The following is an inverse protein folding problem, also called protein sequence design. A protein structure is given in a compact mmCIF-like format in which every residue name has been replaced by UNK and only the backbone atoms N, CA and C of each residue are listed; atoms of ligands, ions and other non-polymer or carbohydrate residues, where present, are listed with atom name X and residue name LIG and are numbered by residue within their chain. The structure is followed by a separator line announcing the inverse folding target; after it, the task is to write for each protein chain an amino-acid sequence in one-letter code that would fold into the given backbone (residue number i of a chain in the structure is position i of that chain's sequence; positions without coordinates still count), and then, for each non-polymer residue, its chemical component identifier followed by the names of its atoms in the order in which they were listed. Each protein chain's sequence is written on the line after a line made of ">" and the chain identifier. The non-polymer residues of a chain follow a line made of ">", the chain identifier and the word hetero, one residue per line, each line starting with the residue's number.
data_IF_531288477839
#
_entry.id   IF_531288477839
#
_cell.length_a   1.000
_cell.length_b   1.000
_cell.length_c   1.000
_cell.angle_alpha   90.00
_cell.angle_beta   90.00
_cell.angle_gamma   90.00
#
_symmetry.space_group_name_H-M   'P 1'
#
loop_
_entity.id
_entity.type
_entity.pdbx_description
1 polymer ?
#
# COMPACT_ATOMS: atom_id res chain seq x y z
N UNK A 1 -12.17 21.05 19.51
CA UNK A 1 -11.58 19.97 19.12
C UNK A 1 -12.04 19.53 17.69
N UNK A 2 -10.76 19.84 16.87
CA UNK A 2 -10.93 19.22 15.33
C UNK A 2 -11.06 17.68 15.06
N UNK A 3 -11.74 17.71 14.08
CA UNK A 3 -11.57 15.83 13.27
C UNK A 3 -10.89 16.13 11.87
N UNK A 4 -10.17 14.80 11.86
CA UNK A 4 -9.29 14.36 10.72
C UNK A 4 -10.14 13.36 9.99
N UNK A 5 -10.45 13.62 8.74
CA UNK A 5 -10.92 12.45 8.05
C UNK A 5 -10.00 11.62 6.72
N UNK A 6 -9.48 10.59 7.17
CA UNK A 6 -8.74 10.23 5.82
C UNK A 6 -9.79 9.41 5.26
N UNK A 7 -9.06 9.21 3.79
CA UNK A 7 -9.91 8.86 2.67
C UNK A 7 -9.37 7.90 1.83
N UNK A 8 -9.26 6.76 1.32
CA UNK A 8 -8.48 6.03 0.49
C UNK A 8 -9.47 5.33 -0.23
N UNK A 9 -9.18 5.89 -1.67
CA UNK A 9 -10.40 5.24 -2.64
C UNK A 9 -9.37 4.43 -3.27
N UNK A 10 -9.67 3.33 -3.68
CA UNK A 10 -9.05 2.27 -4.37
C UNK A 10 -9.83 2.06 -5.54
N UNK A 11 -9.78 1.28 -6.52
CA UNK A 11 -10.35 0.91 -8.00
C UNK A 11 -11.50 0.66 -7.68
N UNK A 12 -11.54 -0.53 -6.92
CA UNK A 12 -13.13 -0.96 -6.57
C UNK A 12 -13.68 -0.57 -4.89
N UNK A 13 -12.90 0.17 -4.45
CA UNK A 13 -13.01 -0.06 -2.68
C UNK A 13 -13.22 1.73 -2.57
N UNK A 14 -13.78 2.01 -1.29
CA UNK A 14 -13.35 3.12 -0.59
C UNK A 14 -13.35 2.21 0.74
N UNK A 15 -12.18 2.96 1.62
CA UNK A 15 -11.99 3.00 2.70
C UNK A 15 -12.03 4.38 3.54
N UNK A 16 -12.40 4.89 4.65
CA UNK A 16 -12.37 5.76 5.43
C UNK A 16 -12.64 6.07 6.96
N UNK A 17 -12.00 6.56 7.40
CA UNK A 17 -11.47 6.94 8.85
C UNK A 17 -11.78 8.54 9.83
N UNK A 18 -12.16 8.19 10.87
CA UNK A 18 -12.52 9.44 11.49
C UNK A 18 -11.74 9.49 12.55
N UNK A 19 -10.91 10.70 13.18
CA UNK A 19 -10.29 10.66 14.26
C UNK A 19 -10.41 11.82 15.06
N UNK A 20 -10.59 11.93 16.21
CA UNK A 20 -9.91 13.01 17.11
C UNK A 20 -8.76 13.44 17.15
N UNK A 21 -8.10 14.97 16.27
CA UNK A 21 -6.85 15.37 16.67
C UNK A 21 -6.31 15.32 17.92
N UNK A 22 -6.92 15.86 18.87
CA UNK A 22 -6.37 15.75 20.28
C UNK A 22 -5.66 14.01 20.71
N UNK A 23 -7.01 13.32 20.19
CA UNK A 23 -6.56 12.05 20.45
C UNK A 23 -5.80 10.94 19.35
N UNK A 24 -5.02 11.67 18.56
CA UNK A 24 -4.08 11.37 17.90
C UNK A 24 -2.79 11.99 18.78
N UNK A 25 -3.13 13.26 19.03
CA UNK A 25 -1.69 13.63 19.49
C UNK A 25 -1.36 12.75 20.86
N UNK A 26 -2.27 12.57 22.06
CA UNK A 26 -1.89 11.56 22.99
C UNK A 26 -1.88 10.05 22.69
N UNK A 27 -1.72 9.71 21.25
CA UNK A 27 -1.19 8.11 20.95
C UNK A 27 -2.06 7.15 21.15
N UNK A 28 -3.23 7.77 20.80
CA UNK A 28 -4.57 7.27 20.37
C UNK A 28 -4.39 6.31 19.05
N UNK A 29 -4.82 5.04 18.39
CA UNK A 29 -4.63 4.81 17.54
C UNK A 29 -6.30 4.60 17.04
N UNK A 30 -7.05 4.60 17.65
CA UNK A 30 -8.54 4.04 17.74
C UNK A 30 -9.54 5.18 16.79
N UNK A 31 -9.82 4.88 15.65
CA UNK A 31 -10.88 5.82 14.96
C UNK A 31 -12.32 6.00 16.04
N UNK A 32 -12.59 7.42 15.65
CA UNK A 32 -14.08 7.37 16.14
C UNK A 32 -15.18 6.72 15.24
N UNK A 33 -14.42 6.32 14.23
CA UNK A 33 -15.60 5.34 13.15
C UNK A 33 -14.52 5.36 11.87
N UNK A 34 -15.10 4.24 11.81
CA UNK A 34 -14.56 3.45 10.09
C UNK A 34 -15.88 3.32 8.99
N UNK A 35 -15.43 3.72 7.76
CA UNK A 35 -16.75 3.01 7.00
C UNK A 35 -15.62 2.37 5.53
N UNK A 36 -16.00 1.05 5.22
CA UNK A 36 -15.56 0.09 4.03
C UNK A 36 -16.49 0.00 2.92
N UNK A 37 -16.20 0.63 1.87
CA UNK A 37 -17.38 0.07 0.72
C UNK A 37 -16.48 -0.82 -0.25
N UNK A 38 -16.93 -1.68 -1.01
CA UNK A 38 -16.50 -2.62 -1.88
C UNK A 38 -17.44 -2.86 -3.18
N UNK A 39 -17.41 -2.51 -4.00
CA UNK A 39 -18.17 -2.42 -5.02
C UNK A 39 -18.76 -3.66 -5.35
N UNK A 40 -17.59 -4.59 -6.01
CA UNK A 40 -17.82 -5.85 -6.57
C UNK A 40 -18.87 -6.28 -5.88
N UNK A 41 -18.90 -6.56 -4.68
CA UNK A 41 -19.68 -7.03 -3.73
C UNK A 41 -21.23 -6.17 -3.63
N UNK A 42 -21.01 -5.12 -3.42
CA UNK A 42 -21.95 -4.02 -3.43
C UNK A 42 -22.66 -3.77 -1.50
N UNK A 43 -21.75 -4.08 -1.26
CA UNK A 43 -21.50 -4.03 0.23
C UNK A 43 -20.34 -2.56 0.89
N UNK A 44 -21.35 -1.95 2.21
CA UNK A 44 -20.67 -1.07 2.82
C UNK A 44 -20.96 -1.77 4.35
N UNK A 45 -19.29 -1.60 5.04
CA UNK A 45 -19.39 -1.74 6.22
C UNK A 45 -19.17 -0.38 7.30
N UNK A 46 -19.71 0.07 8.27
CA UNK A 46 -19.21 0.94 8.85
C UNK A 46 -19.06 0.20 10.63
N UNK A 47 -17.65 0.90 11.29
CA UNK A 47 -17.39 0.28 12.34
C UNK A 47 -17.64 1.71 13.73
N UNK A 48 -17.99 1.70 14.80
CA UNK A 48 -18.24 2.64 15.52
C UNK A 48 -17.96 1.73 16.86
N UNK A 49 -16.85 2.14 18.00
CA UNK A 49 -17.02 1.77 19.13
C UNK A 49 -16.57 0.16 19.17
N UNK A 50 -17.64 -0.75 19.46
CA UNK A 50 -17.72 -1.89 19.73
C UNK A 50 -18.40 -2.56 18.24
N UNK A 51 -19.33 -1.77 17.81
CA UNK A 51 -20.20 -1.92 16.67
C UNK A 51 -19.60 -1.91 15.14
N UNK A 52 -20.50 -3.11 15.02
CA UNK A 52 -19.84 -3.46 13.14
C UNK A 52 -21.44 -3.84 12.43
N UNK A 53 -21.63 -2.89 11.24
CA UNK A 53 -22.98 -2.90 10.56
C UNK A 53 -22.34 -3.21 9.28
N UNK A 54 -23.04 -4.43 8.39
CA UNK A 54 -23.06 -4.33 7.08
C UNK A 54 -24.14 -4.20 6.50
N UNK A 55 -24.16 -3.99 5.63
CA UNK A 55 -25.49 -3.36 4.42
C UNK A 55 -24.75 -3.55 3.24
N UNK A 56 -26.06 -3.83 2.36
CA UNK A 56 -26.19 -3.53 1.20
C UNK A 56 -26.65 -2.19 0.66
N UNK A 57 -25.98 -2.36 -0.67
CA UNK A 57 -25.95 -0.95 -1.40
C UNK A 57 -26.45 -0.67 -2.81
N UNK A 58 -27.10 0.58 -3.61
CA UNK A 58 -27.14 0.41 -4.85
C UNK A 58 -25.65 1.29 -5.98
N UNK A 59 -25.57 1.85 -5.08
CA UNK A 59 -24.75 2.84 -5.46
C UNK A 59 -23.50 2.16 -6.21
N UNK A 60 -22.81 2.53 -7.07
CA UNK A 60 -21.68 2.08 -7.94
C UNK A 60 -20.59 2.96 -8.40
N UNK A 61 -20.88 4.42 -7.63
CA UNK A 61 -19.87 5.54 -7.70
C UNK A 61 -18.96 5.75 -6.43
N UNK A 62 -17.76 5.74 -6.53
CA UNK A 62 -17.07 6.56 -5.39
C UNK A 62 -17.59 7.81 -4.80
N UNK A 63 -18.27 8.37 -5.42
CA UNK A 63 -18.67 10.40 -4.99
C UNK A 63 -19.90 9.38 -4.02
N UNK A 64 -20.82 8.67 -4.65
CA UNK A 64 -21.99 7.94 -3.97
C UNK A 64 -21.36 7.33 -2.69
N UNK A 65 -20.47 6.48 -2.39
CA UNK A 65 -20.05 5.90 -1.65
C UNK A 65 -19.29 6.55 -0.34
N UNK A 66 -18.90 7.54 -1.08
CA UNK A 66 -18.26 8.46 0.27
C UNK A 66 -19.59 9.30 0.78
N UNK A 67 -20.32 10.07 0.25
CA UNK A 67 -21.42 10.55 0.66
C UNK A 67 -21.83 9.51 1.69
N UNK A 68 -22.81 8.71 1.33
CA UNK A 68 -22.94 7.70 2.29
C UNK A 68 -22.25 7.53 3.27
N UNK A 69 -20.89 7.17 3.62
CA UNK A 69 -19.97 6.87 4.48
C UNK A 69 -19.92 8.08 5.55
N UNK A 70 -19.79 8.90 4.77
CA UNK A 70 -20.03 10.42 5.81
C UNK A 70 -21.46 10.60 6.28
N UNK A 71 -22.45 10.31 5.70
CA UNK A 71 -23.50 10.32 6.34
C UNK A 71 -23.71 9.11 7.75
N UNK A 72 -23.01 7.92 7.55
CA UNK A 72 -22.97 7.02 8.62
C UNK A 72 -22.00 8.27 10.05
N UNK A 73 -21.17 8.39 9.48
CA UNK A 73 -20.24 9.32 10.58
C UNK A 73 -21.32 10.34 10.83
N UNK A 74 -22.34 10.66 10.76
CA UNK A 74 -23.14 11.80 11.14
C UNK A 74 -23.79 10.66 12.06
N UNK A 75 -24.51 10.03 12.10
CA UNK A 75 -25.37 9.02 12.51
C UNK A 75 -24.90 8.38 13.67
N UNK A 76 -23.42 8.03 13.78
CA UNK A 76 -22.48 7.19 14.89
C UNK A 76 -22.02 8.16 16.00
N UNK A 77 -22.59 9.95 15.31
CA UNK A 77 -22.38 10.84 16.14
C UNK A 77 -20.98 11.44 16.20
N UNK A 78 -20.19 10.92 15.15
CA UNK A 78 -18.54 11.03 15.08
C UNK A 78 -18.24 12.46 14.64
N UNK A 79 -19.45 13.10 14.33
CA UNK A 79 -18.94 14.96 14.13
C UNK A 79 -20.90 15.12 14.25
N UNK A 80 -20.84 16.20 14.44
CA UNK A 80 -22.56 17.06 14.05
C UNK A 80 -22.22 17.95 12.94
N UNK A 81 -21.74 18.94 13.33
CA UNK A 81 -21.30 19.89 12.19
C UNK A 81 -19.77 20.10 11.43
N UNK A 82 -20.09 20.13 10.33
CA UNK A 82 -19.03 20.21 8.69
C UNK A 82 -17.77 20.81 9.12
N UNK A 83 -17.81 22.34 9.97
CA UNK A 83 -17.00 22.62 10.79
C UNK A 83 -16.18 22.15 11.74
N UNK A 84 -16.51 21.10 12.00
CA UNK A 84 -16.14 20.22 13.29
C UNK A 84 -14.55 19.46 12.20
N UNK A 85 -14.94 19.48 10.96
CA UNK A 85 -13.61 18.63 10.30
C UNK A 85 -12.96 19.75 9.59
N UNK A 86 -11.84 19.56 10.33
CA UNK A 86 -10.50 21.01 10.02
C UNK A 86 -9.61 20.15 9.02
N UNK A 87 -9.53 18.89 8.55
CA UNK A 87 -8.47 18.58 7.99
C UNK A 87 -8.64 17.09 7.19
N UNK A 88 -8.76 17.21 5.77
CA UNK A 88 -9.02 16.13 4.92
C UNK A 88 -7.78 15.51 4.27
N UNK A 89 -7.56 14.04 4.72
CA UNK A 89 -5.96 13.41 3.74
C UNK A 89 -6.74 12.77 2.73
N UNK A 90 -6.44 12.42 1.62
CA UNK A 90 -6.72 11.34 0.22
C UNK A 90 -5.60 11.12 0.01
N UNK A 91 -5.75 9.64 0.11
CA UNK A 91 -4.59 8.67 -0.33
C UNK A 91 -4.76 8.96 -2.17
N UNK A 92 -3.72 9.08 -2.84
CA UNK A 92 -3.33 8.95 -4.00
C UNK A 92 -2.36 8.02 -4.57
N UNK A 93 -1.85 7.45 -5.71
CA UNK A 93 -1.38 6.71 -5.60
C UNK A 93 0.35 7.12 -6.24
N UNK A 94 0.01 7.93 -7.65
CA UNK A 94 1.09 8.32 -8.61
C UNK A 94 0.85 9.96 -8.91
N UNK A 95 1.56 11.00 -8.12
CA UNK A 95 1.66 12.25 -8.86
C UNK A 95 2.37 12.59 -9.70
N UNK A 96 3.32 11.64 -10.17
CA UNK A 96 4.42 12.19 -10.85
C UNK A 96 5.26 12.83 -10.19
N UNK A 97 6.49 13.16 -11.08
CA UNK A 97 8.41 13.77 -10.36
C UNK A 97 7.04 14.79 -9.07
N UNK A 98 6.79 15.76 -9.99
CA UNK A 98 6.49 17.15 -8.83
C UNK A 98 5.67 17.10 -7.47
N UNK A 99 5.11 16.01 -7.20
CA UNK A 99 3.93 15.57 -6.45
C UNK A 99 4.63 14.49 -5.91
N UNK A 100 5.91 13.94 -5.46
CA UNK A 100 6.28 12.90 -5.33
C UNK A 100 7.41 13.34 -4.05
N UNK A 101 6.24 13.43 -2.86
CA UNK A 101 6.82 13.89 -1.50
C UNK A 101 6.22 12.44 -0.49
N UNK A 102 7.16 12.41 0.61
CA UNK A 102 6.53 11.27 1.69
C UNK A 102 5.65 12.41 2.67
N UNK A 103 5.61 13.64 2.72
CA UNK A 103 4.98 14.54 3.38
C UNK A 103 3.66 14.95 2.70
N UNK A 104 2.77 15.15 3.58
CA UNK A 104 1.12 15.45 3.01
C UNK A 104 0.93 16.94 2.08
N UNK A 105 0.71 16.93 1.10
CA UNK A 105 0.93 17.83 0.10
C UNK A 105 -0.61 18.52 0.42
N UNK A 106 -0.78 19.69 0.22
CA UNK A 106 -1.89 20.84 0.65
C UNK A 106 -2.48 20.97 -1.01
N UNK A 107 -3.79 20.65 -0.76
CA UNK A 107 -4.80 20.77 -2.29
C UNK A 107 -4.71 21.85 -2.16
N UNK A 108 -3.91 22.84 -3.49
CA UNK A 108 -4.01 23.72 -4.27
C UNK A 108 -4.80 23.77 -5.76
N UNK A 109 -4.83 24.83 -6.14
CA UNK A 109 -5.49 25.03 -7.83
C UNK A 109 -4.00 24.15 -8.25
N UNK A 110 -2.73 24.34 -8.31
CA UNK A 110 -1.76 23.94 -8.87
C UNK A 110 -1.39 22.59 -8.40
N UNK A 111 -1.10 21.70 -7.52
CA UNK A 111 -1.23 20.77 -7.40
C UNK A 111 -2.38 19.97 -7.68
N UNK A 112 -3.66 20.00 -7.63
CA UNK A 112 -4.75 19.83 -8.48
C UNK A 112 -4.71 19.34 -10.15
N UNK A 113 -4.07 20.40 -10.56
CA UNK A 113 -4.09 20.58 -11.65
C UNK A 113 -2.57 19.40 -12.32
N UNK A 114 -1.72 19.71 -11.42
CA UNK A 114 -0.58 18.40 -11.64
C UNK A 114 -1.09 17.43 -11.48
N UNK A 115 -1.52 16.43 -10.65
CA UNK A 115 -2.46 15.63 -10.40
C UNK A 115 -3.59 15.52 -11.49
N UNK A 116 -4.21 16.03 -11.82
CA UNK A 116 -4.79 15.89 -13.37
C UNK A 116 -4.14 15.85 -14.35
N UNK A 117 -2.98 15.98 -14.62
CA UNK A 117 -1.88 15.87 -15.79
C UNK A 117 -1.20 14.38 -15.79
N UNK A 118 -0.98 14.25 -14.48
CA UNK A 118 -0.48 12.80 -13.67
C UNK A 118 -1.44 11.36 -13.66
N UNK A 119 -3.29 11.90 -14.12
CA UNK A 119 -3.81 11.10 -13.75
C UNK A 119 -3.58 9.31 -14.16
N UNK A 120 -2.82 9.44 -15.70
CA UNK A 120 -3.01 8.38 -16.60
C UNK A 120 -1.47 7.59 -15.57
N UNK A 121 -0.92 7.76 -15.03
CA UNK A 121 0.32 6.66 -14.17
C UNK A 121 -0.27 5.84 -13.58
N UNK A 122 -1.47 5.95 -13.11
CA UNK A 122 -2.27 5.23 -12.01
C UNK A 122 -3.86 5.18 -12.33
N UNK A 123 -4.16 4.53 -13.61
CA UNK A 123 -4.94 4.80 -14.38
C UNK A 123 -6.50 3.89 -13.72
N UNK A 124 -5.83 2.77 -12.77
CA UNK A 124 -7.14 2.51 -11.88
C UNK A 124 -7.28 2.62 -10.61
N UNK A 125 -6.54 3.74 -10.14
CA UNK A 125 -6.72 4.07 -8.73
C UNK A 125 -6.58 5.92 -8.49
N UNK A 126 -5.49 6.46 -9.49
CA UNK A 126 -6.28 8.05 -9.95
C UNK A 126 -7.07 8.69 -9.45
N UNK A 127 -7.88 8.02 -10.62
CA UNK A 127 -8.96 8.48 -10.84
C UNK A 127 -10.22 8.76 -9.91
N UNK A 128 -10.59 7.45 -9.79
CA UNK A 128 -11.55 7.88 -8.22
C UNK A 128 -10.36 8.33 -6.77
N UNK A 129 -9.66 8.59 -6.64
CA UNK A 129 -9.20 9.35 -5.80
C UNK A 129 -9.14 10.93 -6.04
N UNK A 130 -8.83 11.34 -7.38
CA UNK A 130 -9.61 12.55 -7.65
C UNK A 130 -11.00 12.95 -7.60
N UNK A 131 -11.58 11.92 -8.04
CA UNK A 131 -12.84 12.20 -8.08
C UNK A 131 -13.27 12.52 -6.03
N UNK A 132 -13.34 11.52 -5.39
CA UNK A 132 -13.64 11.66 -3.83
C UNK A 132 -12.96 13.05 -3.48
N UNK A 133 -11.46 13.68 -3.76
CA UNK A 133 -11.11 14.83 -3.70
C UNK A 133 -12.14 15.75 -3.38
N UNK A 134 -12.10 15.84 -4.77
CA UNK A 134 -13.17 16.73 -5.36
C UNK A 134 -14.37 17.18 -5.01
N UNK A 135 -15.08 15.67 -4.53
CA UNK A 135 -16.01 15.97 -3.78
C UNK A 135 -15.80 16.29 -2.02
N UNK A 136 -14.83 15.98 -1.65
CA UNK A 136 -14.36 15.97 -0.23
C UNK A 136 -14.06 17.54 0.23
N UNK A 137 -13.58 18.33 -0.51
CA UNK A 137 -13.55 20.07 -1.07
C UNK A 137 -15.00 20.50 -1.09
N UNK A 138 -15.28 20.31 -1.54
CA UNK A 138 -17.27 20.68 -1.84
C UNK A 138 -17.49 20.98 -0.32
N UNK A 139 -17.65 19.38 0.39
CA UNK A 139 -18.43 19.17 1.32
C UNK A 139 -17.84 19.77 2.48
N UNK A 140 -16.60 19.94 2.73
CA UNK A 140 -15.62 20.45 4.09
C UNK A 140 -14.56 21.42 3.70
N UNK A 141 -15.52 23.04 2.75
CA UNK A 141 -15.11 23.70 1.68
C UNK A 141 -13.62 24.34 3.35
N UNK A 142 -14.31 24.63 4.34
CA UNK A 142 -13.79 25.11 5.54
C UNK A 142 -12.45 24.56 6.27
N UNK A 143 -12.24 23.42 5.85
CA UNK A 143 -11.01 22.16 6.17
C UNK A 143 -10.10 22.16 5.29
N UNK A 144 -8.51 22.29 5.55
CA UNK A 144 -7.33 21.67 4.64
C UNK A 144 -7.35 20.37 4.29
N UNK A 145 -7.04 20.51 2.95
CA UNK A 145 -6.80 18.97 2.16
C UNK A 145 -5.95 19.08 2.01
N UNK A 146 -5.34 17.68 2.02
CA UNK A 146 -4.21 16.61 1.72
C UNK A 146 -4.36 16.10 0.78
N UNK A 147 -3.17 15.83 -0.25
CA UNK A 147 -3.35 14.23 -0.71
C UNK A 147 -1.59 13.59 0.05
N UNK A 148 -1.56 12.52 0.22
CA UNK A 148 -0.51 11.53 -0.05
C UNK A 148 -0.53 10.52 -0.84
N UNK A 149 0.84 10.58 -1.56
CA UNK A 149 1.27 10.14 -2.59
C UNK A 149 2.12 8.77 -2.04
N UNK A 150 1.36 7.12 -2.34
CA UNK A 150 2.09 6.64 -2.54
C UNK A 150 2.92 6.14 -2.71
N UNK A 151 3.60 6.71 -3.95
CA UNK A 151 4.49 6.94 -4.61
C UNK A 151 6.06 8.07 -3.91
N UNK A 152 5.45 8.87 -2.79
CA UNK A 152 5.97 9.69 -1.78
C UNK A 152 7.16 9.50 -1.46
N UNK A 153 6.59 8.35 -0.18
CA UNK A 153 8.25 7.72 0.12
C UNK A 153 8.95 7.26 -0.24
N UNK A 154 9.05 6.78 -1.72
CA UNK A 154 10.31 6.28 -2.15
C UNK A 154 10.84 7.98 -3.29
N UNK A 155 10.60 9.18 -2.95
CA UNK A 155 11.44 10.26 -3.29
C UNK A 155 12.89 10.29 -2.86
N UNK A 156 13.52 9.65 -1.93
CA UNK A 156 14.84 8.64 -1.80
C UNK A 156 15.56 8.11 -1.96
N UNK A 157 14.85 7.47 -2.99
CA UNK A 157 15.68 6.35 -3.68
C UNK A 157 16.85 7.23 -4.88
N UNK A 158 18.10 6.34 -4.37
CA UNK A 158 19.06 7.00 -5.62
C UNK A 158 18.68 6.77 -7.04
N UNK A 159 19.27 7.88 -7.38
CA UNK A 159 19.18 7.80 -9.12
C UNK A 159 18.75 6.03 -9.58
N UNK A 160 20.47 5.92 -9.22
CA UNK A 160 20.61 4.33 -10.11
C UNK A 160 19.26 3.58 -9.85
N UNK A 161 18.84 3.13 -8.51
CA UNK A 161 17.28 2.83 -8.70
C UNK A 161 15.99 3.11 -9.14
N UNK A 162 15.84 4.62 -9.34
CA UNK A 162 14.96 5.03 -10.01
C UNK A 162 15.07 4.78 -11.88
N UNK A 163 16.32 4.13 -12.42
CA UNK A 163 16.72 4.43 -13.84
C UNK A 163 16.35 2.74 -14.19
N UNK A 164 15.77 2.74 -15.39
CA UNK A 164 15.29 1.75 -16.31
C UNK A 164 16.86 1.78 -17.31
N UNK A 165 17.74 0.66 -17.76
CA UNK A 165 18.92 0.80 -18.77
C UNK A 165 18.22 1.03 -19.99
N UNK A 166 17.47 1.95 -20.29
CA UNK A 166 16.80 2.41 -21.11
C UNK A 166 17.64 3.71 -21.66
N UNK A 167 17.33 4.06 -23.15
CA UNK A 167 17.90 5.55 -23.88
C UNK A 167 17.79 6.66 -22.82
N UNK A 168 18.47 7.74 -22.47
CA UNK A 168 18.50 8.67 -21.40
C UNK A 168 17.37 9.27 -21.46
N UNK A 169 17.07 9.57 -22.70
CA UNK A 169 16.15 10.38 -23.37
C UNK A 169 14.61 9.88 -22.86
N UNK A 170 14.28 8.89 -22.50
CA UNK A 170 13.18 7.92 -22.19
C UNK A 170 13.13 8.60 -20.40
N UNK A 171 13.96 8.63 -20.04
CA UNK A 171 14.31 9.34 -18.40
C UNK A 171 13.90 10.87 -18.77
N UNK A 172 14.69 11.60 -19.31
CA UNK A 172 14.74 13.24 -19.07
C UNK A 172 13.76 13.62 -19.78
N UNK A 173 13.09 13.17 -21.36
CA UNK A 173 12.49 13.81 -21.91
C UNK A 173 10.78 13.23 -21.89
N UNK A 174 10.82 11.86 -21.91
CA UNK A 174 9.52 10.90 -21.72
C UNK A 174 9.03 10.87 -19.75
N UNK A 175 9.98 11.05 -18.79
CA UNK A 175 9.70 10.85 -17.37
C UNK A 175 9.43 9.39 -17.09
N UNK A 176 9.96 8.04 -17.68
CA UNK A 176 10.13 7.03 -17.14
C UNK A 176 11.30 6.65 -16.20
N UNK A 177 10.65 6.59 -15.05
CA UNK A 177 11.39 5.71 -14.23
C UNK A 177 10.65 5.12 -12.84
N UNK A 178 11.14 4.39 -11.75
CA UNK A 178 10.30 3.62 -11.04
C UNK A 178 9.99 4.58 -9.69
N UNK A 179 8.73 4.64 -10.22
CA UNK A 179 8.14 5.43 -8.43
C UNK A 179 7.56 5.03 -7.44
N UNK A 180 7.80 3.76 -7.67
CA UNK A 180 7.22 2.99 -6.50
C UNK A 180 5.89 2.95 -5.82
N UNK A 181 5.15 2.06 -5.37
CA UNK A 181 4.17 2.14 -4.61
C UNK A 181 4.22 1.43 -3.03
N UNK A 182 3.09 1.62 -2.30
CA UNK A 182 3.18 1.59 -0.60
C UNK A 182 3.41 2.29 -0.04
N UNK A 183 4.30 3.91 -0.56
CA UNK A 183 4.55 4.13 0.37
C UNK A 183 4.32 4.80 1.70
N UNK A 184 2.75 4.85 1.60
CA UNK A 184 2.38 5.58 2.84
C UNK A 184 2.46 4.17 4.18
N UNK A 185 2.04 2.92 4.04
CA UNK A 185 2.25 2.07 4.52
C UNK A 185 3.80 1.62 4.78
N UNK A 186 4.92 1.99 4.24
CA UNK A 186 6.66 1.78 4.38
C UNK A 186 6.79 2.74 5.14
N UNK A 187 6.48 4.15 5.11
CA UNK A 187 6.69 5.25 5.98
C UNK A 187 6.27 4.90 7.32
N UNK A 188 4.74 4.30 7.61
CA UNK A 188 4.72 3.88 8.64
C UNK A 188 5.38 2.62 9.42
N UNK A 189 5.41 2.03 9.00
CA UNK A 189 6.52 0.29 9.36
C UNK A 189 7.66 1.14 9.99
N UNK A 190 8.27 1.96 9.16
CA UNK A 190 9.54 2.05 9.23
C UNK A 190 9.29 2.93 10.80
N UNK A 191 8.45 3.70 10.89
CA UNK A 191 8.25 4.58 11.93
C UNK A 191 8.24 3.28 13.07
N UNK A 192 7.13 2.58 13.16
CA UNK A 192 7.22 1.54 14.12
C UNK A 192 8.14 0.32 14.08
N UNK A 193 8.98 -0.19 13.33
CA UNK A 193 10.24 -0.78 13.56
C UNK A 193 10.85 0.18 14.25
N UNK A 194 11.27 1.34 14.17
CA UNK A 194 11.96 2.55 14.51
C UNK A 194 11.83 1.87 16.19
N UNK A 195 10.95 1.99 16.33
CA UNK A 195 10.85 2.16 17.71
C UNK A 195 10.53 1.24 18.81
N UNK A 196 10.28 -0.19 17.76
CA UNK A 196 9.99 -1.13 18.44
C UNK A 196 11.43 -1.77 18.89
N UNK A 197 12.50 -1.00 18.07
CA UNK A 197 13.75 -1.77 18.04
C UNK A 197 14.71 -0.62 18.68
N UNK A 198 14.34 0.65 19.74
CA UNK A 198 14.75 1.45 20.03
C UNK A 198 15.87 2.24 18.89
N UNK A 199 15.75 2.06 18.62
CA UNK A 199 16.49 2.71 17.38
C UNK A 199 15.97 4.31 16.51
N UNK A 200 16.66 4.84 16.15
CA UNK A 200 16.29 6.65 15.69
C UNK A 200 16.08 6.11 14.50
N UNK A 201 14.97 6.69 13.94
CA UNK A 201 14.21 6.71 12.81
C UNK A 201 15.19 6.58 11.43
N UNK A 202 16.12 7.94 11.25
CA UNK A 202 17.40 8.20 10.53
C UNK A 202 18.39 7.15 10.68
N UNK A 203 18.32 5.99 11.25
CA UNK A 203 19.44 5.08 11.52
C UNK A 203 18.97 3.59 11.44
N UNK A 204 17.85 3.53 10.93
CA UNK A 204 17.53 2.00 11.09
C UNK A 204 17.23 1.83 9.75
N UNK A 205 17.71 0.79 9.54
CA UNK A 205 17.64 -0.41 8.14
C UNK A 205 16.97 -1.52 8.31
N UNK A 206 15.84 -2.10 7.30
CA UNK A 206 14.78 -2.52 7.54
C UNK A 206 14.80 -2.89 5.99
N UNK A 207 14.29 -4.29 5.81
CA UNK A 207 13.13 -5.02 4.35
C UNK A 207 12.02 -4.78 4.93
N UNK A 208 11.30 -4.30 4.17
CA UNK A 208 9.97 -4.45 4.49
C UNK A 208 9.28 -5.00 3.46
N UNK A 209 8.21 -5.67 3.83
CA UNK A 209 7.38 -6.61 2.74
C UNK A 209 5.93 -6.50 3.17
N UNK A 210 5.31 -5.86 2.24
CA UNK A 210 3.80 -5.48 2.20
C UNK A 210 3.30 -6.60 1.18
N UNK A 211 2.44 -7.51 1.55
CA UNK A 211 2.00 -8.68 1.35
C UNK A 211 0.31 -9.43 1.38
N UNK A 212 -0.38 -8.70 0.42
CA UNK A 212 -1.49 -8.46 0.38
C UNK A 212 -2.32 -9.07 -0.73
N UNK A 213 -3.36 -7.99 -1.77
CA UNK A 213 -4.12 -8.13 -2.68
C UNK A 213 -2.93 -7.33 -3.71
N UNK A 214 -2.42 -6.27 -3.44
CA UNK A 214 -1.11 -6.03 -3.86
C UNK A 214 -0.16 -6.39 -3.04
N UNK A 215 1.57 -7.42 -3.77
CA UNK A 215 2.46 -7.55 -3.25
C UNK A 215 3.80 -6.66 -3.70
N UNK A 216 4.20 -5.98 -2.72
CA UNK A 216 6.01 -5.59 -2.91
C UNK A 216 6.89 -5.54 -1.60
N UNK A 217 8.22 -5.22 -2.26
CA UNK A 217 9.39 -4.72 -1.18
C UNK A 217 9.69 -3.61 -1.00
N UNK A 218 10.21 -3.43 -0.07
CA UNK A 218 11.42 -2.13 0.00
C UNK A 218 12.52 -2.38 0.72
N UNK A 219 13.74 -1.88 0.13
CA UNK A 219 15.08 -1.68 1.32
C UNK A 219 14.94 0.15 1.83
N UNK A 220 15.35 -0.50 2.78
CA UNK A 220 15.48 0.83 3.51
C UNK A 220 16.78 1.40 4.48
N UNK A 221 17.36 2.35 4.17
CA UNK A 221 18.89 2.15 4.00
C UNK A 221 18.28 3.59 5.24
N UNK A 222 19.02 4.09 6.53
CA UNK A 222 19.36 4.80 7.42
C UNK A 222 17.73 5.52 7.41
N UNK A 223 16.67 4.87 7.66
CA UNK A 223 15.45 5.41 7.45
C UNK A 223 14.33 5.83 6.23
N UNK A 224 15.61 5.74 5.15
CA UNK A 224 15.25 6.10 3.73
C UNK A 224 14.95 5.13 2.88
N UNK A 225 14.27 5.32 2.13
CA UNK A 225 13.43 4.27 0.57
C UNK A 225 14.69 4.14 -0.49
N UNK A 226 15.41 3.19 -0.31
CA UNK A 226 16.68 3.33 -1.62
C UNK A 226 16.17 2.16 -2.84
N UNK A 227 15.27 0.98 -2.24
CA UNK A 227 14.80 0.36 -3.50
C UNK A 227 13.32 -0.29 -3.13
N UNK A 228 12.59 -0.14 -4.50
CA UNK A 228 11.36 -0.79 -4.04
C UNK A 228 10.81 -2.06 -5.71
N UNK A 229 10.26 -3.02 -5.16
CA UNK A 229 10.11 -3.90 -5.98
C UNK A 229 9.01 -3.25 -7.53
N UNK A 230 8.26 -2.73 -6.71
CA UNK A 230 7.38 -1.90 -7.81
C UNK A 230 7.96 -0.36 -8.35
N UNK A 231 8.01 -0.52 -9.87
CA UNK A 231 8.70 0.18 -10.63
C UNK A 231 7.72 1.57 -11.11
N UNK A 232 7.84 1.79 -12.68
CA UNK A 232 7.25 2.67 -13.31
C UNK A 232 5.23 3.07 -12.66
N UNK A 233 5.25 1.67 -12.31
CA UNK A 233 3.84 1.18 -12.48
C UNK A 233 3.47 0.32 -11.30
N UNK A 234 2.11 -0.03 -10.38
CA UNK A 234 2.06 -0.74 -9.35
C UNK A 234 2.11 -1.95 -9.81
N UNK A 235 2.53 -2.46 -11.18
CA UNK A 235 2.20 -3.94 -11.87
C UNK A 235 3.49 -4.83 -11.73
N UNK A 236 4.66 -4.04 -11.82
CA UNK A 236 5.81 -4.72 -11.55
C UNK A 236 5.87 -5.27 -9.97
N UNK A 237 7.19 -6.08 -10.00
CA UNK A 237 7.72 -6.27 -8.64
C UNK A 237 7.18 -7.91 -8.81
N UNK A 238 6.93 -8.00 -7.58
CA UNK A 238 6.31 -9.11 -6.98
C UNK A 238 4.99 -9.85 -7.60
N UNK A 239 4.44 -11.22 -8.09
CA UNK A 239 3.44 -11.79 -8.37
C UNK A 239 2.26 -11.19 -7.15
N UNK A 240 0.95 -10.75 -8.09
CA UNK A 240 0.47 -10.48 -6.76
C UNK A 240 -0.83 -10.90 -6.92
N UNK A 241 -2.33 -11.21 -6.53
CA UNK A 241 -4.05 -11.38 -6.56
C UNK A 241 -3.82 -11.54 -8.02
N UNK A 242 -3.99 -10.72 -8.66
CA UNK A 242 -4.26 -10.57 -10.18
C UNK A 242 -3.65 -9.63 -11.47
N UNK A 243 -2.05 -9.27 -10.71
CA UNK A 243 -1.56 -8.90 -11.17
C UNK A 243 0.08 -9.46 -11.52
N UNK A 244 0.69 -9.52 -12.48
CA UNK A 244 1.52 -10.96 -13.19
C UNK A 244 3.04 -10.40 -12.69
N UNK A 245 3.69 -9.36 -11.88
CA UNK A 245 4.63 -8.94 -12.04
C UNK A 245 5.70 -8.63 -12.63
N UNK A 246 7.40 -9.14 -12.02
CA UNK A 246 7.76 -8.70 -13.13
C UNK A 246 7.95 -9.81 -14.46
N UNK A 247 7.89 -9.59 -15.75
CA UNK A 247 8.33 -10.45 -16.99
C UNK A 247 9.16 -9.70 -18.02
N UNK A 248 9.63 -10.67 -18.81
CA UNK A 248 10.56 -10.42 -19.83
C UNK A 248 9.72 -9.64 -20.60
N UNK A 249 9.87 -8.31 -21.10
CA UNK A 249 9.62 -7.73 -22.37
C UNK A 249 9.86 -7.89 -23.53
N UNK A 250 10.64 -9.25 -23.77
CA UNK A 250 10.19 -9.74 -25.28
C UNK A 250 8.85 -11.00 -25.18
N UNK A 251 8.05 -10.86 -24.21
CA UNK A 251 6.48 -11.53 -24.07
C UNK A 251 5.54 -10.97 -24.97
N UNK A 252 6.17 -9.43 -24.36
CA UNK A 252 4.90 -8.29 -24.48
C UNK A 252 4.23 -8.26 -25.97
N UNK A 253 5.23 -8.34 -26.98
CA UNK A 253 4.60 -8.28 -28.72
C UNK A 253 3.75 -9.27 -28.97
N UNK A 254 4.30 -10.71 -28.10
CA UNK A 254 3.59 -11.98 -28.55
C UNK A 254 2.53 -12.25 -27.84
N UNK A 255 2.26 -11.19 -26.56
CA UNK A 255 0.52 -11.49 -26.11
C UNK A 255 -0.19 -10.13 -26.69
N UNK A 256 0.38 -9.04 -27.39
CA UNK A 256 -0.04 -8.18 -28.49
C UNK A 256 -0.65 -8.80 -29.54
N UNK A 257 0.28 -9.72 -30.28
CA UNK A 257 -0.32 -10.55 -31.39
C UNK A 257 -1.71 -11.45 -30.45
N UNK A 258 -1.15 -12.28 -29.38
CA UNK A 258 -2.92 -13.06 -29.39
C UNK A 258 -3.72 -12.57 -28.55
N UNK A 259 -3.91 -11.27 -28.08
CA UNK A 259 -5.11 -10.74 -27.27
C UNK A 259 -5.50 -9.40 -28.72
N UNK A 260 -4.59 -9.12 -29.39
CA UNK A 260 -5.07 -8.29 -30.49
C UNK A 260 -5.10 -6.83 -30.14
N UNK A 261 -4.75 -6.52 -29.00
CA UNK A 261 -4.52 -5.33 -28.61
C UNK A 261 -3.56 -4.75 -27.11
N UNK A 262 -2.51 -3.34 -27.68
CA UNK A 262 -2.04 -3.34 -26.28
C UNK A 262 -2.72 -3.25 -25.23
N UNK A 263 -4.07 -2.16 -25.06
CA UNK A 263 -5.01 -2.71 -24.16
C UNK A 263 -5.53 -3.46 -23.31
N UNK A 264 -5.76 -4.60 -24.28
CA UNK A 264 -6.58 -5.80 -23.72
C UNK A 264 -4.53 -6.62 -23.02
N UNK A 265 -3.88 -6.83 -23.67
CA UNK A 265 -2.74 -7.33 -22.57
C UNK A 265 -2.10 -6.52 -21.22
N UNK A 266 -3.14 -4.96 -21.27
CA UNK A 266 -2.60 -4.29 -20.25
C UNK A 266 -3.34 -5.12 -19.06
N UNK A 267 -4.86 -4.76 -19.22
CA UNK A 267 -6.06 -5.32 -18.55
C UNK A 267 -5.58 -6.81 -18.21
N UNK A 268 -5.24 -8.12 -18.80
CA UNK A 268 -4.15 -9.51 -18.82
C UNK A 268 -3.87 -9.15 -17.55
N UNK A 269 -2.25 -7.92 -18.37
CA UNK A 269 -1.24 -8.17 -16.88
C UNK A 269 -1.71 -7.48 -15.74
N UNK A 270 -2.87 -6.95 -15.61
CA UNK A 270 -3.01 -5.79 -14.22
C UNK A 270 -4.37 -7.04 -13.43
N UNK A 271 -5.33 -7.54 -14.45
CA UNK A 271 -6.26 -7.49 -13.71
C UNK A 271 -6.38 -9.37 -13.32
N UNK A 272 -5.88 -10.26 -14.84
CA UNK A 272 -6.45 -11.37 -15.03
C UNK A 272 -5.40 -12.30 -14.84
N UNK A 273 -3.77 -11.84 -14.48
CA UNK A 273 -2.80 -13.08 -14.05
C UNK A 273 -2.71 -12.85 -12.40
N UNK A 274 -1.04 -12.94 -12.11
CA UNK A 274 -1.06 -13.63 -10.91
C UNK A 274 -1.53 -15.02 -10.41
N UNK A 275 -2.11 -15.08 -8.66
CA UNK A 275 -2.54 -15.66 -8.64
C UNK A 275 -4.05 -16.25 -9.87
N UNK A 276 -5.18 -15.40 -9.92
CA UNK A 276 -5.96 -15.65 -10.29
C UNK A 276 -5.43 -15.87 -11.49
N UNK A 277 -4.99 -15.75 -12.76
CA UNK A 277 -4.57 -15.80 -13.70
C UNK A 277 -3.74 -17.82 -13.88
N UNK A 278 -3.05 -18.19 -12.82
CA UNK A 278 -2.81 -19.35 -12.65
C UNK A 278 -4.00 -20.31 -12.20
N UNK A 279 -4.92 -20.00 -11.42
CA UNK A 279 -5.66 -20.80 -10.43
C UNK A 279 -6.90 -20.48 -10.80
N UNK A 280 -7.19 -19.39 -11.40
CA UNK A 280 -9.20 -18.50 -11.57
C UNK A 280 -9.33 -18.38 -9.67
N UNK A 281 -8.55 -18.17 -8.77
CA UNK A 281 -8.64 -17.46 -7.68
C UNK A 281 -7.76 -16.28 -7.12
N UNK A 282 -7.99 -15.12 -6.76
CA UNK A 282 -7.40 -13.96 -6.86
C UNK A 282 -7.17 -14.55 -4.81
N UNK A 283 -7.60 -14.87 -4.20
CA UNK A 283 -7.73 -14.81 -2.50
C UNK A 283 -6.52 -16.12 -2.41
N UNK A 284 -5.67 -15.92 -1.59
CA UNK A 284 -5.00 -16.90 -1.02
C UNK A 284 -5.14 -18.25 -0.29
N UNK A 285 -6.27 -17.97 0.96
CA UNK A 285 -6.77 -18.52 1.40
C UNK A 285 -7.86 -19.95 0.61
N UNK A 286 -8.32 -19.26 -0.99
CA UNK A 286 -9.13 -20.66 -1.56
C UNK A 286 -7.97 -20.70 -2.90
N UNK A 287 -6.73 -20.19 -2.77
CA UNK A 287 -5.67 -20.67 -3.62
C UNK A 287 -5.11 -21.80 -2.78
N UNK A 288 -4.55 -21.31 -2.02
CA UNK A 288 -4.10 -22.54 -0.75
C UNK A 288 -5.49 -23.96 -0.68
N UNK A 289 -6.79 -24.02 -0.61
CA UNK A 289 -7.97 -24.28 -0.60
C UNK A 289 -7.53 -25.68 -2.03
N UNK A 290 -7.63 -24.66 -2.60
CA UNK A 290 -7.56 -25.73 -4.22
C UNK A 290 -6.19 -26.48 -4.30
N UNK A 291 -4.87 -25.95 -3.33
CA UNK A 291 -3.83 -26.76 -3.72
C UNK A 291 -4.11 -28.06 -2.35
N UNK A 292 -4.53 -27.76 -1.32
CA UNK A 292 -4.79 -29.14 -0.49
C UNK A 292 -5.83 -29.90 -1.44
N UNK A 293 -6.82 -29.45 -1.96
CA UNK A 293 -7.87 -30.28 -3.14
C UNK A 293 -7.07 -31.32 -4.21
N UNK A 294 -5.64 -30.82 -4.06
CA UNK A 294 -4.03 -31.50 -4.82
C UNK A 294 -4.48 -30.69 -6.54
N UNK A 295 -4.65 -29.07 -6.25
CA UNK A 295 -4.57 -28.70 -7.57
C UNK A 295 -3.38 -28.04 -7.81
N UNK A 296 -2.53 -28.86 -9.04
CA UNK A 296 -0.90 -28.88 -9.22
C UNK A 296 -0.62 -27.16 -9.33
N UNK A 297 -1.75 -26.47 -10.55
CA UNK A 297 -1.50 -24.57 -10.57
C UNK A 297 -1.18 -24.04 -9.37
N UNK A 298 -2.20 -24.38 -8.57
CA UNK A 298 -1.87 -23.55 -7.11
C UNK A 298 -0.92 -23.95 -6.36
N UNK A 299 -0.53 -25.08 -6.32
CA UNK A 299 0.66 -25.38 -5.65
C UNK A 299 1.80 -24.59 -6.35
N UNK A 300 2.11 -24.36 -7.60
CA UNK A 300 2.82 -23.57 -8.69
C UNK A 300 3.00 -22.44 -8.08
N UNK A 301 1.22 -22.25 -8.19
CA UNK A 301 1.72 -20.78 -7.71
C UNK A 301 2.00 -19.83 -6.63
N UNK A 302 1.63 -21.04 -5.61
CA UNK A 302 2.35 -20.65 -3.52
C UNK A 302 3.55 -20.76 -4.13
N UNK A 303 4.26 -21.90 -4.28
CA UNK A 303 5.65 -21.91 -4.53
C UNK A 303 6.73 -20.72 -5.18
N UNK A 304 5.67 -20.11 -6.71
CA UNK A 304 6.83 -19.08 -6.97
C UNK A 304 6.16 -18.02 -6.03
N UNK A 305 5.08 -17.76 -5.93
CA UNK A 305 5.27 -16.79 -5.08
C UNK A 305 6.74 -16.44 -3.79
N UNK A 306 6.22 -17.49 -2.75
CA UNK A 306 6.83 -17.88 -1.79
C UNK A 306 8.99 -17.36 -2.39
N UNK A 307 9.11 -18.20 -3.67
CA UNK A 307 10.26 -18.09 -4.71
C UNK A 307 10.55 -16.73 -4.82
N UNK A 308 9.76 -16.05 -4.96
CA UNK A 308 10.26 -14.91 -6.11
C UNK A 308 10.31 -13.49 -4.30
N UNK A 309 9.37 -13.58 -3.40
CA UNK A 309 9.93 -13.27 -2.21
C UNK A 309 11.28 -13.57 -1.45
N UNK A 310 11.19 -15.06 -1.74
CA UNK A 310 12.92 -15.03 -1.01
C UNK A 310 13.58 -14.20 -1.85
N UNK A 311 13.78 -14.56 -2.77
CA UNK A 311 15.39 -13.85 -4.09
C UNK A 311 15.34 -12.00 -3.97
N UNK A 312 13.77 -11.72 -3.61
CA UNK A 312 13.85 -10.04 -3.12
C UNK A 312 14.52 -9.99 -1.69
N UNK A 313 14.51 -10.51 -0.72
CA UNK A 313 14.93 -10.73 0.71
C UNK A 313 16.63 -10.48 0.64
N UNK A 314 16.61 -11.60 -0.47
CA UNK A 314 18.18 -11.99 -0.43
C UNK A 314 18.73 -10.64 -1.40
N UNK A 315 18.27 -10.39 -2.19
CA UNK A 315 18.64 -8.98 -2.70
C UNK A 315 18.94 -7.76 -2.31
N UNK A 316 17.70 -7.68 -1.33
CA UNK A 316 18.08 -6.84 -0.34
C UNK A 316 18.83 -6.71 0.88
N UNK A 317 18.90 -7.91 1.40
CA UNK A 317 20.27 -7.82 1.91
C UNK A 317 21.52 -7.79 1.38
N UNK A 318 21.64 -8.29 0.51
CA UNK A 318 23.05 -7.36 -0.89
C UNK A 318 23.10 -5.97 -0.43
N UNK A 319 21.84 -5.86 -1.14
CA UNK A 319 21.89 -3.71 -1.06
C UNK A 319 21.95 -3.31 0.03
N UNK A 320 21.47 -3.72 1.41
CA UNK A 320 21.80 -3.07 2.44
C UNK A 320 22.97 -3.46 3.11
N UNK A 321 24.35 -4.00 1.98
CA UNK A 321 25.73 -4.19 2.89
C UNK A 321 25.35 -5.82 3.92
N UNK A 322 24.48 -6.16 4.11
CA UNK A 322 23.85 -7.41 5.14
C UNK A 322 23.76 -6.63 6.63
N UNK A 323 23.95 -5.31 6.95
CA UNK A 323 23.52 -3.69 7.61
C UNK A 323 21.87 -4.38 7.81
N UNK A 324 21.27 -4.89 8.39
CA UNK A 324 19.52 -5.05 8.32
C UNK A 324 19.20 -5.05 9.90
N UNK A 325 18.32 -4.12 10.80
CA UNK A 325 17.97 -4.48 11.92
C UNK A 325 16.83 -5.24 12.00
N UNK A 326 15.92 -5.38 11.03
CA UNK A 326 14.90 -6.10 11.00
C UNK A 326 14.43 -6.49 9.62
N UNK A 327 13.67 -7.60 9.23
CA UNK A 327 12.74 -7.66 8.47
C UNK A 327 10.91 -7.32 8.93
N UNK A 328 10.55 -6.45 8.20
CA UNK A 328 8.69 -6.09 8.60
C UNK A 328 7.94 -6.53 7.87
N UNK A 329 7.09 -7.38 7.70
CA UNK A 329 5.80 -8.09 7.15
C UNK A 329 4.41 -7.11 7.17
N UNK A 330 3.74 -6.76 6.51
CA UNK A 330 2.44 -6.34 6.55
C UNK A 330 1.43 -6.83 5.59
N UNK A 331 0.56 -6.28 4.75
CA UNK A 331 -0.50 -6.86 4.45
C UNK A 331 -1.38 -8.01 4.08
N UNK A 332 -2.37 -8.47 3.91
CA UNK A 332 -3.43 -9.19 4.69
C UNK A 332 -3.14 -10.70 4.64
N UNK A 333 -2.15 -11.01 3.66
CA UNK A 333 -1.40 -12.00 3.39
C UNK A 333 -0.59 -12.50 4.64
N UNK A 334 0.63 -11.63 4.93
CA UNK A 334 1.31 -11.50 5.84
C UNK A 334 0.73 -11.31 7.89
N UNK A 335 -0.14 -10.80 7.69
CA UNK A 335 -0.79 -10.31 8.75
C UNK A 335 -1.64 -12.01 9.16
N UNK A 336 -2.36 -12.76 8.35
CA UNK A 336 -2.64 -14.10 8.62
C UNK A 336 -2.95 -14.58 7.94
N UNK A 337 -1.39 -15.21 7.56
CA UNK A 337 -0.60 -16.52 7.04
C UNK A 337 0.40 -16.94 7.65
N UNK A 338 0.42 -17.08 8.69
CA UNK A 338 1.56 -17.98 9.50
C UNK A 338 2.56 -19.19 8.69
N UNK A 339 1.93 -19.53 7.94
CA UNK A 339 2.47 -20.78 7.32
C UNK A 339 3.15 -20.21 5.86
N UNK A 340 2.79 -19.32 5.76
CA UNK A 340 3.30 -18.89 4.02
C UNK A 340 4.73 -17.95 4.43
N UNK A 341 4.29 -17.37 5.72
CA UNK A 341 5.78 -16.68 6.12
C UNK A 341 6.56 -17.72 6.76
N UNK A 342 6.23 -18.94 7.23
CA UNK A 342 7.13 -19.88 7.91
C UNK A 342 7.96 -20.05 6.70
N UNK A 343 7.45 -20.55 5.48
CA UNK A 343 7.83 -20.81 4.40
C UNK A 343 8.68 -19.81 3.65
N UNK A 344 8.25 -18.56 3.87
CA UNK A 344 9.12 -17.60 3.10
C UNK A 344 10.78 -17.21 3.82
N UNK A 345 10.44 -17.77 4.83
CA UNK A 345 11.91 -17.53 5.84
C UNK A 345 12.76 -19.06 6.02
N UNK A 346 12.34 -20.31 5.70
CA UNK A 346 13.05 -21.32 5.66
C UNK A 346 13.88 -21.16 5.16
N UNK A 347 15.12 -22.05 6.04
CA UNK A 347 16.76 -21.96 5.65
C UNK A 347 17.46 -20.76 5.89
N UNK A 348 16.28 -19.27 6.34
CA UNK A 348 17.29 -18.14 6.13
C UNK A 348 17.78 -18.27 7.82
N UNK A 349 17.36 -19.49 8.34
CA UNK A 349 17.95 -19.24 10.01
C UNK A 349 19.51 -19.67 9.70
N UNK A 350 20.13 -19.84 9.00
CA UNK A 350 21.48 -19.75 8.50
C UNK A 350 22.23 -18.62 8.13
N UNK A 351 21.50 -17.68 8.07
CA UNK A 351 22.28 -16.29 7.71
C UNK A 351 21.86 -15.38 9.30
N UNK A 352 21.16 -16.40 9.85
CA UNK A 352 20.94 -15.61 11.45
C UNK A 352 19.15 -14.72 11.17
N UNK A 353 18.71 -14.99 10.43
CA UNK A 353 17.06 -14.56 10.12
C UNK A 353 15.71 -15.75 10.89
N UNK A 354 15.58 -15.10 12.27
CA UNK A 354 14.40 -15.50 12.99
C UNK A 354 13.16 -15.11 12.87
N UNK A 355 12.02 -15.73 12.55
CA UNK A 355 10.95 -15.42 13.08
C UNK A 355 10.53 -15.69 14.71
N UNK A 356 9.63 -14.94 15.63
CA UNK A 356 9.28 -14.63 16.91
C UNK A 356 8.15 -15.50 16.40
N UNK A 357 8.29 -16.36 17.76
CA UNK A 357 6.98 -17.61 18.20
C UNK A 357 5.60 -16.61 17.97
N UNK A 358 5.63 -15.81 18.87
CA UNK A 358 4.37 -15.12 18.79
C UNK A 358 4.69 -13.98 17.68
N UNK A 359 5.04 -13.75 16.85
CA UNK A 359 4.81 -12.74 16.07
C UNK A 359 5.10 -11.12 16.55
N UNK A 360 5.62 -11.29 17.54
CA UNK A 360 5.94 -9.65 18.09
C UNK A 360 7.01 -9.44 19.46
N UNK A 361 7.71 -10.22 19.23
CA UNK A 361 9.09 -10.16 20.48
C UNK A 361 10.46 -10.43 19.52
N UNK A 362 11.19 -9.39 19.91
CA UNK A 362 12.48 -9.62 19.50
C UNK A 362 13.42 -11.09 20.37
N UNK A 363 13.52 -11.80 20.34
CA UNK A 363 14.11 -13.41 20.68
C UNK A 363 15.32 -12.74 21.40
N UNK A 364 15.15 -12.55 22.73
CA UNK A 364 16.61 -11.88 23.17
C UNK A 364 17.34 -13.64 23.54
N UNK A 365 17.91 -14.30 22.16
CA UNK A 365 19.16 -14.91 22.92
C UNK A 365 19.94 -15.04 21.74
N UNK A 366 21.65 -14.55 22.08
CA UNK A 366 22.73 -15.38 21.86
C UNK A 366 22.83 -15.67 20.53
N UNK A 367 22.81 -14.78 19.26
CA UNK A 367 23.81 -14.66 17.82
C UNK A 367 22.92 -13.62 17.33
N UNK A 368 23.64 -12.90 16.04
CA UNK A 368 23.37 -11.87 15.10
C UNK A 368 22.20 -12.44 14.33
N UNK A 369 20.86 -12.43 15.32
CA UNK A 369 19.50 -12.47 14.82
C UNK A 369 18.68 -11.17 14.00
N UNK A 370 18.68 -11.45 12.83
CA UNK A 370 17.44 -10.10 12.21
C UNK A 370 16.07 -10.42 12.80
N UNK A 371 15.67 -9.96 13.44
CA UNK A 371 14.16 -9.98 13.74
C UNK A 371 13.17 -9.88 12.67
N UNK A 372 11.98 -11.12 12.77
CA UNK A 372 10.79 -10.53 11.88
C UNK A 372 9.53 -10.53 12.41
N UNK A 373 9.65 -9.00 11.95
CA UNK A 373 7.98 -8.72 12.58
C UNK A 373 7.10 -8.73 12.22
N UNK A 374 5.60 -8.71 11.92
CA UNK A 374 4.66 -8.76 11.69
C UNK A 374 3.75 -7.26 12.02
N UNK A 375 3.97 -6.54 11.15
CA UNK A 375 3.07 -4.92 11.53
C UNK A 375 2.42 -4.66 11.03
N UNK A 376 0.75 -4.56 11.40
CA UNK A 376 0.22 -4.14 11.06
C UNK A 376 -0.51 -3.33 10.18
N UNK A 377 -0.76 -2.82 8.56
CA UNK A 377 -0.98 -1.88 8.08
C UNK A 377 -2.09 -1.46 8.48
N UNK A 378 -2.11 -0.28 8.46
CA UNK A 378 -3.34 1.02 8.29
C UNK A 378 -3.02 3.00 7.96
N UNK A 379 -2.96 2.59 6.76
CA UNK A 379 -3.07 3.68 6.25
C UNK A 379 -3.98 5.16 6.41
N UNK A 380 -5.32 4.44 6.81
CA UNK A 380 -5.62 5.74 7.10
C UNK A 380 -5.70 6.29 8.97
N UNK A 381 -5.07 5.70 8.95
CA UNK A 381 -3.99 6.20 10.60
C UNK A 381 -3.17 6.59 10.25
N UNK A 382 -2.20 5.88 9.21
CA UNK A 382 -0.66 6.61 8.92
C UNK A 382 -1.10 8.05 8.36
N UNK A 383 -1.57 8.29 7.56
CA UNK A 383 -2.34 9.75 6.76
C UNK A 383 -3.03 10.59 7.52
N UNK A 384 -3.97 10.49 8.60
CA UNK A 384 -4.19 11.13 10.10
C UNK A 384 -3.14 11.59 10.99
N UNK A 385 -1.91 10.57 11.17
CA UNK A 385 -0.61 11.31 11.76
C UNK A 385 -0.17 12.15 11.26
N UNK A 386 0.20 12.05 9.93
CA UNK A 386 1.06 12.45 9.01
C UNK A 386 0.67 14.12 8.76
N UNK A 387 -0.87 14.17 8.49
CA UNK A 387 -1.32 15.32 8.25
C UNK A 387 -1.32 16.38 9.57
N UNK A 388 -1.35 15.83 10.84
CA UNK A 388 -1.03 16.29 12.37
C UNK A 388 -0.56 17.58 12.19
N UNK A 389 1.23 16.40 12.10
CA UNK A 389 2.48 17.28 11.91
C UNK A 389 2.77 19.14 11.33
N UNK A 390 1.63 18.77 10.11
CA UNK A 390 1.17 20.13 9.62
C UNK A 390 0.06 20.90 9.56
N UNK A 391 -0.56 20.59 10.59
CA UNK A 391 -1.77 21.43 11.75
C UNK A 391 -0.99 22.08 13.18
N UNK A 392 -0.58 21.51 12.95
CA UNK A 392 0.29 22.32 14.59
C UNK A 392 1.44 23.13 14.19
#
# INVERSE_FOLDING_TARGET
>A
MGKIVSINAGSTSIKMAIYDDFAIQDGQTTPLAEYRWEKDVKKATVKFGVHKYVHDVPFESHTEAFKDGINRFKRAKSFKYSNEIITVVNRAVNGGELLQSPDPIEITTEVQKEFERNIDLAPNHNPPALEVSKAAQKLFYGAKHYYMFDTGWHSTMPIMNQLYALPKECFEEVGIRAFGAHGIVYMDNTKRAAQKLNISEDKVNLILLHLGGGCSANAVKNGKSIDTTMGYTPTDGLMMATRCGHIDPGVFPKLVEYYGSVKKVMEVMTKKSGFYGLTGEADMRLVKKLAEEGDEMANVAIERFINEVRKVIGAYMAELDYEVDAIVCSGGIAENDTEILRRIFEGYENVGLSLSKDNTKITDEECCHIPVMVIQANEELAMAKAVLKEVI
#
